data_IF_715149870445
#
_entry.id   IF_715149870445
#
_cell.length_a   1.000
_cell.length_b   1.000
_cell.length_c   1.000
_cell.angle_alpha   90.00
_cell.angle_beta   90.00
_cell.angle_gamma   90.00
#
_symmetry.space_group_name_H-M   'P 1'
#
loop_
_entity.id
_entity.type
_entity.pdbx_description
1 polymer ?
#
# COMPACT_ATOMS: atom_id res chain seq x y z
N UNK A 1 -14.25 1.82 -1.03
CA UNK A 1 -15.14 1.41 0.09
C UNK A 1 -14.89 0.47 0.98
N UNK A 2 -14.19 -0.36 1.16
CA UNK A 2 -14.16 -1.35 2.28
C UNK A 2 -13.23 -0.80 3.31
N UNK A 3 -11.85 0.09 2.61
CA UNK A 3 -10.68 0.73 3.61
C UNK A 3 -10.97 1.78 4.53
N UNK A 4 -11.95 2.78 3.96
CA UNK A 4 -12.45 3.64 4.15
C UNK A 4 -13.23 3.45 4.96
N UNK A 5 -14.61 2.39 5.01
CA UNK A 5 -15.45 1.80 6.02
C UNK A 5 -14.42 1.25 7.18
N UNK A 6 -13.08 0.14 7.11
CA UNK A 6 -12.76 -0.03 8.33
C UNK A 6 -11.96 1.08 8.94
N UNK A 7 -11.74 2.08 8.30
CA UNK A 7 -11.17 3.61 9.02
C UNK A 7 -12.21 4.26 10.24
N UNK A 8 -13.29 4.08 9.52
CA UNK A 8 -14.40 5.03 9.89
C UNK A 8 -14.99 4.31 10.90
N UNK A 9 -15.29 2.44 11.00
CA UNK A 9 -15.21 2.51 11.97
C UNK A 9 -14.67 2.08 13.10
N UNK A 10 -13.09 1.93 13.19
CA UNK A 10 -12.00 2.35 14.42
C UNK A 10 -12.32 2.97 14.73
N UNK A 11 -12.81 4.46 13.83
CA UNK A 11 -12.31 5.95 14.76
C UNK A 11 -14.08 5.92 15.41
N UNK A 12 -14.91 4.93 15.00
CA UNK A 12 -16.45 5.62 15.80
C UNK A 12 -16.38 4.88 16.78
N UNK A 13 -15.77 3.51 16.84
CA UNK A 13 -15.73 2.32 17.97
C UNK A 13 -14.43 3.29 19.36
N UNK A 14 -13.63 3.90 19.08
CA UNK A 14 -12.80 4.31 19.73
C UNK A 14 -12.86 6.03 20.09
N UNK A 15 -13.79 6.96 19.59
CA UNK A 15 -13.56 8.14 19.75
C UNK A 15 -14.46 8.40 21.11
N UNK A 16 -15.47 7.56 21.35
CA UNK A 16 -16.10 7.86 22.63
C UNK A 16 -15.30 7.36 23.70
N UNK A 17 -14.38 6.63 23.55
CA UNK A 17 -13.87 6.04 25.13
C UNK A 17 -12.24 6.54 24.69
N UNK A 18 -11.32 7.10 23.82
CA UNK A 18 -10.46 7.50 23.99
C UNK A 18 -10.19 9.41 23.41
N UNK A 19 -11.72 9.72 23.02
CA UNK A 19 -11.57 10.90 23.00
C UNK A 19 -10.42 11.49 21.89
N UNK A 20 -10.01 12.47 22.00
CA UNK A 20 -8.69 13.20 20.93
C UNK A 20 -7.61 12.18 20.96
N UNK A 21 -7.66 10.89 22.11
CA UNK A 21 -6.32 10.17 22.09
C UNK A 21 -6.94 8.75 20.71
N UNK A 22 -7.99 8.95 20.22
CA UNK A 22 -7.75 7.97 18.86
C UNK A 22 -6.65 8.50 17.78
N UNK A 23 -6.29 9.89 17.74
CA UNK A 23 -5.22 10.05 16.96
C UNK A 23 -3.94 9.50 17.07
N UNK A 24 -3.65 8.77 18.46
CA UNK A 24 -3.03 7.99 18.87
C UNK A 24 -2.91 6.00 17.67
N UNK A 25 -3.82 5.93 17.50
CA UNK A 25 -4.37 4.73 16.59
C UNK A 25 -4.75 5.01 15.31
N UNK A 26 -3.94 5.84 14.31
CA UNK A 26 -5.03 5.94 13.18
C UNK A 26 -5.02 5.13 12.34
N UNK A 27 -3.88 3.94 12.34
CA UNK A 27 -4.35 3.03 11.10
C UNK A 27 -5.30 2.02 11.60
N UNK A 28 -6.26 1.18 10.87
CA UNK A 28 -6.95 0.03 12.03
C UNK A 28 -6.28 -1.13 12.05
N UNK A 29 -6.79 -1.44 13.35
CA UNK A 29 -6.22 -2.46 14.06
C UNK A 29 -7.29 -3.68 13.73
N UNK A 30 -6.82 -4.72 12.95
CA UNK A 30 -7.99 -5.75 12.47
C UNK A 30 -8.07 -6.65 13.76
N UNK A 31 -7.17 -7.22 14.60
CA UNK A 31 -7.38 -7.46 16.05
C UNK A 31 -8.36 -6.87 17.20
N UNK A 32 -8.29 -5.94 16.86
CA UNK A 32 -9.30 -4.58 18.02
C UNK A 32 -10.57 -5.10 17.23
N UNK A 33 -10.63 -5.03 15.95
CA UNK A 33 -12.33 -4.98 15.44
C UNK A 33 -12.67 -6.68 15.27
N UNK A 34 -12.08 -7.46 15.07
CA UNK A 34 -12.15 -8.71 15.77
C UNK A 34 -12.54 -9.34 17.26
N UNK A 35 -12.04 -8.50 18.02
CA UNK A 35 -12.09 -8.50 19.45
C UNK A 35 -13.52 -7.90 19.82
N UNK A 36 -14.02 -6.80 19.15
CA UNK A 36 -15.26 -5.91 19.37
C UNK A 36 -16.03 -6.82 18.88
N UNK A 37 -15.92 -7.18 17.63
CA UNK A 37 -17.68 -7.95 17.16
C UNK A 37 -17.68 -9.19 17.40
N UNK A 38 -16.71 -9.74 17.85
CA UNK A 38 -17.09 -11.27 18.50
C UNK A 38 -16.95 -11.27 20.74
N UNK A 39 -17.07 -10.17 20.76
CA UNK A 39 -17.47 -9.87 22.01
C UNK A 39 -16.24 -10.28 23.16
N UNK A 40 -14.88 -10.64 22.38
CA UNK A 40 -14.04 -11.14 23.16
C UNK A 40 -13.70 -10.41 24.51
N UNK A 41 -14.02 -10.92 25.57
CA UNK A 41 -13.66 -10.45 26.68
C UNK A 41 -14.13 -9.50 27.28
N UNK A 42 -15.79 -9.36 26.53
CA UNK A 42 -16.33 -8.28 26.75
C UNK A 42 -16.05 -6.84 26.08
N UNK A 43 -15.21 -7.06 25.05
CA UNK A 43 -15.05 -5.96 23.86
C UNK A 43 -16.25 -5.45 23.05
N UNK A 44 -17.40 -6.15 23.02
CA UNK A 44 -18.19 -5.53 22.43
C UNK A 44 -18.90 -4.01 23.30
N UNK A 45 -18.62 -3.62 24.14
CA UNK A 45 -18.72 -2.09 25.08
C UNK A 45 -18.50 -1.27 24.12
N UNK A 46 -17.39 -1.57 22.92
CA UNK A 46 -16.94 -0.80 22.25
C UNK A 46 -17.38 -0.48 21.31
N UNK A 47 -18.96 -0.85 21.13
CA UNK A 47 -19.79 -0.49 19.93
C UNK A 47 -20.95 0.24 21.09
N UNK A 48 -21.25 0.90 22.07
CA UNK A 48 -21.78 1.50 22.66
C UNK A 48 -21.48 2.46 22.83
N UNK A 49 -22.31 3.64 22.71
CA UNK A 49 -21.88 4.83 23.07
C UNK A 49 -21.74 5.71 24.45
N UNK A 50 -20.74 6.09 25.24
CA UNK A 50 -21.18 6.04 26.61
C UNK A 50 -22.50 7.58 26.83
N UNK A 51 -22.21 8.27 26.04
CA UNK A 51 -22.89 9.87 25.60
C UNK A 51 -24.24 9.69 25.30
N UNK A 52 -24.60 8.61 24.51
CA UNK A 52 -26.07 8.65 24.61
C UNK A 52 -26.50 7.86 25.20
N UNK A 53 -28.41 8.44 24.55
CA UNK A 53 -29.66 7.62 25.51
C UNK A 53 -30.06 5.81 25.11
N UNK A 54 -29.22 5.61 24.31
CA UNK A 54 -29.86 4.46 23.43
C UNK A 54 -28.40 2.93 23.40
N UNK A 55 -28.59 2.32 23.92
CA UNK A 55 -27.18 1.15 23.49
C UNK A 55 -27.51 1.07 22.41
N UNK A 56 -26.13 1.27 21.78
CA UNK A 56 -26.10 1.16 20.34
C UNK A 56 -25.67 -0.43 20.07
N UNK A 57 -25.58 -1.22 19.25
CA UNK A 57 -25.07 -2.64 18.77
C UNK A 57 -24.02 -2.52 17.64
N UNK A 58 -23.24 -3.58 17.41
CA UNK A 58 -21.87 -3.29 16.65
C UNK A 58 -22.64 -3.28 15.10
N UNK A 59 -23.85 -3.86 14.49
CA UNK A 59 -24.35 -3.68 13.21
C UNK A 59 -24.71 -2.26 13.52
N UNK A 60 -24.92 -1.75 14.36
CA UNK A 60 -25.98 -0.25 14.24
C UNK A 60 -24.49 0.51 13.89
N UNK A 61 -23.34 0.86 14.83
CA UNK A 61 -22.13 1.04 14.84
C UNK A 61 -21.42 0.50 13.01
N UNK A 62 -21.40 -0.13 13.06
CA UNK A 62 -20.76 -0.65 11.23
C UNK A 62 -21.71 0.14 10.53
N UNK A 63 -23.01 0.35 9.95
CA UNK A 63 -23.93 0.78 9.18
C UNK A 63 -23.74 2.12 9.27
N UNK A 64 -23.62 3.09 10.32
CA UNK A 64 -23.22 4.53 10.53
C UNK A 64 -21.73 4.86 9.82
N UNK A 65 -20.62 3.76 10.67
CA UNK A 65 -19.49 3.54 9.82
C UNK A 65 -19.64 3.99 8.02
N UNK A 66 -20.11 3.00 7.73
CA UNK A 66 -20.70 2.60 6.07
C UNK A 66 -21.11 4.43 5.97
N UNK A 67 -22.03 4.74 6.08
CA UNK A 67 -22.30 6.23 5.71
C UNK A 67 -21.46 7.01 5.82
N UNK A 68 -20.32 7.13 6.89
CA UNK A 68 -19.43 8.01 6.77
C UNK A 68 -18.19 8.00 5.42
N UNK A 69 -18.27 6.66 5.21
CA UNK A 69 -16.89 6.18 4.42
C UNK A 69 -17.56 6.60 3.13
N UNK A 70 -19.01 6.26 3.24
CA UNK A 70 -19.25 7.13 1.62
C UNK A 70 -19.45 8.68 1.20
N UNK A 71 -19.42 9.01 2.10
CA UNK A 71 -19.60 10.80 2.35
C UNK A 71 -18.12 11.42 2.24
N UNK A 72 -16.97 10.40 2.71
CA UNK A 72 -15.64 10.44 2.61
C UNK A 72 -15.47 10.33 0.84
N UNK A 73 -16.08 9.41 0.30
CA UNK A 73 -15.41 8.59 -0.58
C UNK A 73 -16.29 9.54 -1.80
N UNK A 74 -17.14 9.70 -1.22
CA UNK A 74 -18.14 11.18 -2.30
C UNK A 74 -17.58 12.32 -2.23
N UNK A 75 -17.17 13.07 -1.29
CA UNK A 75 -16.10 14.08 -1.68
C UNK A 75 -15.12 13.97 -2.63
N UNK A 76 -14.27 12.64 -2.22
CA UNK A 76 -12.88 12.76 -2.52
C UNK A 76 -12.99 12.42 -4.34
N UNK A 77 -14.10 11.20 -4.47
CA UNK A 77 -14.11 10.57 -5.83
C UNK A 77 -15.10 11.22 -6.83
N UNK A 78 -16.08 11.68 -6.22
CA UNK A 78 -17.37 12.03 -6.73
C UNK A 78 -18.78 11.14 -6.85
N UNK A 79 -20.14 11.53 -7.07
CA UNK A 79 -21.43 11.09 -6.39
C UNK A 79 -21.62 9.89 -7.28
N UNK A 80 -20.43 9.37 -8.82
CA UNK A 80 -21.10 8.05 -9.21
C UNK A 80 -20.18 6.94 -8.87
N UNK A 81 -20.55 5.91 -8.05
CA UNK A 81 -20.01 5.24 -7.33
C UNK A 81 -19.10 3.71 -8.01
N UNK A 82 -19.87 3.51 -8.97
CA UNK A 82 -19.51 2.83 -10.09
C UNK A 82 -18.61 3.33 -10.95
N UNK A 83 -17.57 4.30 -10.69
CA UNK A 83 -16.51 4.95 -11.07
C UNK A 83 -15.26 5.10 -10.56
N UNK A 84 -15.65 4.51 -9.30
CA UNK A 84 -14.58 4.30 -8.09
C UNK A 84 -13.79 3.31 -8.52
N UNK A 85 -12.61 3.61 -8.67
CA UNK A 85 -11.27 2.44 -8.81
C UNK A 85 -10.38 2.44 -7.26
N UNK A 86 -10.18 1.16 -6.82
CA UNK A 86 -9.20 0.86 -5.84
C UNK A 86 -7.87 1.69 -6.26
N UNK A 87 -7.37 1.20 -7.56
CA UNK A 87 -5.93 1.42 -8.34
C UNK A 87 -5.84 3.07 -8.09
N UNK A 88 -7.16 4.00 -8.09
CA UNK A 88 -7.01 5.53 -8.20
C UNK A 88 -6.72 5.89 -6.79
N UNK A 89 -7.34 5.45 -6.06
CA UNK A 89 -7.00 5.84 -4.75
C UNK A 89 -5.54 5.12 -3.86
N UNK A 90 -5.56 3.65 -4.13
CA UNK A 90 -4.21 2.88 -4.32
C UNK A 90 -3.42 2.98 -5.29
N UNK A 91 -2.21 3.87 -5.06
CA UNK A 91 -0.97 3.92 -5.96
C UNK A 91 0.44 3.36 -4.34
N UNK A 92 1.43 2.94 -5.48
CA UNK A 92 2.28 2.72 -4.96
C UNK A 92 3.44 3.85 -5.31
N UNK A 93 3.47 4.42 -4.46
CA UNK A 93 4.06 5.35 -4.66
C UNK A 93 5.95 5.53 -3.95
N UNK A 94 6.77 5.33 -4.69
CA UNK A 94 7.90 5.07 -4.78
C UNK A 94 8.51 6.89 -5.00
N UNK A 95 8.59 7.65 -3.71
CA UNK A 95 8.93 8.79 -3.45
C UNK A 95 10.08 8.99 -3.56
N UNK A 96 11.04 9.92 -4.44
CA UNK A 96 12.48 10.35 -4.89
C UNK A 96 12.91 11.04 -3.98
N UNK A 97 13.51 10.78 -2.70
CA UNK A 97 14.07 11.25 -1.41
C UNK A 97 14.41 12.68 -1.45
N UNK A 98 15.02 13.18 -2.54
CA UNK A 98 15.70 15.21 -2.54
C UNK A 98 14.57 15.91 -2.77
N UNK A 99 14.34 14.93 -4.53
CA UNK A 99 13.91 15.61 -5.61
C UNK A 99 12.24 15.59 -5.52
N UNK A 100 11.38 14.22 -4.87
CA UNK A 100 10.21 13.99 -4.45
C UNK A 100 9.28 15.02 -4.14
N UNK A 101 10.03 15.96 -3.26
CA UNK A 101 8.73 17.17 -2.55
C UNK A 101 8.77 18.74 -3.29
N UNK A 102 9.65 18.15 -4.44
CA UNK A 102 9.74 19.84 -5.04
C UNK A 102 8.88 20.01 -6.31
N UNK A 103 7.92 20.69 -6.22
CA UNK A 103 7.28 20.66 -7.58
C UNK A 103 8.06 21.00 -8.77
N UNK A 104 6.84 20.53 -9.68
CA UNK A 104 7.25 19.70 -11.01
C UNK A 104 8.20 19.10 -10.97
N UNK A 105 9.31 18.67 -10.45
CA UNK A 105 10.39 17.73 -10.36
C UNK A 105 9.88 16.48 -9.50
N UNK A 106 8.76 16.45 -8.50
CA UNK A 106 8.27 14.94 -8.28
C UNK A 106 7.98 14.43 -9.28
N UNK A 107 7.20 15.13 -10.35
CA UNK A 107 6.59 14.34 -12.05
C UNK A 107 7.32 13.70 -12.51
N UNK A 108 8.93 14.07 -12.24
CA UNK A 108 9.40 13.06 -13.19
C UNK A 108 10.32 12.37 -11.63
N UNK A 109 10.59 12.64 -11.32
CA UNK A 109 11.08 11.46 -9.54
C UNK A 109 10.53 10.66 -9.10
N UNK A 110 9.28 10.76 -8.75
CA UNK A 110 8.61 9.59 -8.23
C UNK A 110 7.85 8.83 -9.45
N UNK A 111 7.63 7.81 -8.88
CA UNK A 111 7.08 6.52 -9.85
C UNK A 111 5.90 6.11 -9.09
N UNK A 112 4.86 6.55 -9.29
CA UNK A 112 3.04 6.01 -8.95
C UNK A 112 2.66 5.10 -9.64
N UNK A 113 2.33 3.90 -9.32
CA UNK A 113 1.94 2.56 -10.15
C UNK A 113 0.46 2.38 -9.41
N UNK A 114 -0.77 2.22 -10.11
CA UNK A 114 -2.07 1.30 -9.37
C UNK A 114 -1.60 0.61 -8.71
N UNK A 115 -2.13 -0.16 -7.56
CA UNK A 115 -1.21 -1.45 -7.45
C UNK A 115 -2.98 -2.47 -6.74
N UNK A 116 -3.43 -3.51 -6.79
CA UNK A 116 -4.27 -4.24 -6.07
C UNK A 116 -3.47 -4.58 -5.01
N UNK A 117 -4.51 -5.23 -3.71
CA UNK A 117 -4.00 -5.59 -2.65
C UNK A 117 -4.49 -4.62 -1.06
N UNK A 118 -3.48 -4.48 -0.32
CA UNK A 118 -3.92 -3.66 0.50
C UNK A 118 -3.42 -3.80 1.97
N UNK A 119 -3.35 -3.82 3.15
CA UNK A 119 -2.14 -3.60 4.42
C UNK A 119 -2.75 -5.28 5.07
N UNK A 120 -3.71 -5.98 4.72
CA UNK A 120 -3.75 -7.16 5.00
C UNK A 120 -4.15 -8.52 3.92
N UNK A 121 -3.35 -8.47 3.10
CA UNK A 121 -3.42 -9.29 1.68
C UNK A 121 -1.56 -9.66 1.41
N UNK A 122 -2.03 -10.70 1.21
CA UNK A 122 -0.31 -11.31 0.11
C UNK A 122 0.04 -10.22 -0.55
N UNK A 123 -0.39 -9.81 -1.36
CA UNK A 123 -0.29 -8.31 -1.81
C UNK A 123 0.24 -7.29 -1.09
N UNK A 124 0.91 -7.11 -0.20
CA UNK A 124 0.94 -6.12 1.20
C UNK A 124 1.01 -4.56 0.20
N UNK A 125 0.17 -3.48 0.62
CA UNK A 125 0.13 -2.53 0.00
C UNK A 125 -0.06 -1.94 1.10
N UNK A 126 0.68 -1.11 2.48
CA UNK A 126 0.64 -0.39 3.53
C UNK A 126 0.07 0.86 3.48
N UNK A 127 -0.73 1.01 3.68
CA UNK A 127 -1.45 2.83 3.97
C UNK A 127 -0.63 3.61 4.70
N UNK A 128 -0.82 5.30 4.92
CA UNK A 128 -0.08 5.73 5.61
C UNK A 128 -0.53 5.75 6.76
N UNK A 129 -0.43 6.06 7.71
CA UNK A 129 -1.27 6.29 9.33
C UNK A 129 -1.81 7.74 8.94
N UNK A 130 -1.14 9.17 8.55
CA UNK A 130 -2.02 10.07 8.63
C UNK A 130 -1.96 10.60 7.03
N UNK A 131 -2.54 11.65 6.60
CA UNK A 131 -2.26 12.41 5.17
C UNK A 131 -3.71 12.53 4.62
N UNK A 132 -3.34 13.53 3.18
CA UNK A 132 -4.27 14.17 2.54
C UNK A 132 -4.63 12.58 1.57
N UNK A 133 -3.61 11.48 1.33
CA UNK A 133 -4.07 10.94 0.48
C UNK A 133 -3.70 9.77 1.37
N UNK A 134 -4.88 9.17 2.19
CA UNK A 134 -5.07 8.05 3.01
C UNK A 134 -4.84 6.41 2.50
N UNK A 135 -5.13 6.55 1.18
CA UNK A 135 -5.08 4.69 0.40
C UNK A 135 -3.99 5.00 -0.17
N UNK A 136 -3.21 5.59 -0.03
CA UNK A 136 -1.64 5.95 -0.65
C UNK A 136 -0.91 4.58 -0.75
N UNK A 137 -0.28 3.68 -1.11
CA UNK A 137 0.99 2.42 -1.07
C UNK A 137 1.93 3.68 -0.58
N UNK A 138 2.49 3.01 0.92
CA UNK A 138 3.37 3.34 1.56
C UNK A 138 4.35 2.73 1.67
N UNK A 139 4.05 1.29 1.61
CA UNK A 139 5.02 -0.10 2.00
C UNK A 139 4.60 -1.06 1.36
N UNK A 140 5.66 -1.51 0.82
CA UNK A 140 5.63 -2.97 -0.13
C UNK A 140 6.33 -3.79 -0.18
N UNK A 141 6.62 -4.52 -0.82
CA UNK A 141 7.27 -5.41 -1.87
C UNK A 141 8.29 -4.61 -2.66
N UNK A 142 9.77 -4.30 -2.23
CA UNK A 142 10.45 -3.67 -2.91
C UNK A 142 11.30 -4.81 -3.93
N UNK A 143 11.09 -6.09 -3.62
CA UNK A 143 11.94 -7.05 -4.38
C UNK A 143 10.87 -8.69 -4.16
N UNK A 144 10.67 -9.47 -4.85
CA UNK A 144 10.16 -10.26 -5.11
C UNK A 144 10.80 -11.52 -5.83
N UNK A 145 10.94 -12.56 -5.45
CA UNK A 145 11.81 -13.82 -6.07
C UNK A 145 11.13 -15.22 -5.95
N UNK A 146 11.42 -16.24 -7.01
CA UNK A 146 11.17 -17.60 -6.89
C UNK A 146 12.49 -18.61 -7.33
N UNK A 147 12.87 -19.00 -6.50
CA UNK A 147 13.90 -19.24 -6.76
C UNK A 147 14.23 -21.46 -6.69
N UNK A 148 14.30 -21.53 -8.29
CA UNK A 148 14.47 -23.12 -7.89
C UNK A 148 15.77 -23.64 -7.28
N UNK A 149 15.85 -24.48 -6.76
CA UNK A 149 17.26 -25.10 -6.30
C UNK A 149 17.65 -26.15 -7.20
N UNK A 150 16.27 -27.16 -7.97
CA UNK A 150 16.80 -27.99 -8.91
C UNK A 150 17.20 -27.66 -10.49
N UNK A 151 16.78 -26.27 -10.33
CA UNK A 151 17.12 -26.04 -11.72
C UNK A 151 17.76 -23.88 -11.66
N UNK A 152 18.58 -23.62 -10.74
CA UNK A 152 18.67 -21.94 -10.62
C UNK A 152 18.38 -21.28 -11.80
N UNK A 153 18.77 -21.83 -13.12
CA UNK A 153 18.63 -20.55 -14.36
C UNK A 153 17.36 -20.95 -14.84
N UNK A 154 16.17 -21.21 -14.08
CA UNK A 154 14.45 -21.02 -13.99
C UNK A 154 13.88 -20.39 -12.89
N UNK A 155 15.12 -19.65 -12.04
CA UNK A 155 14.66 -18.67 -10.85
C UNK A 155 14.63 -17.39 -11.78
N UNK A 156 13.35 -16.81 -10.85
CA UNK A 156 12.75 -15.80 -11.46
C UNK A 156 12.76 -14.25 -10.36
N UNK A 157 13.01 -13.29 -10.59
CA UNK A 157 13.06 -11.79 -9.86
C UNK A 157 12.40 -10.81 -10.51
N UNK A 158 12.01 -9.88 -9.40
CA UNK A 158 11.87 -8.22 -10.14
C UNK A 158 11.71 -7.60 -8.48
N UNK A 159 12.46 -6.07 -8.91
CA UNK A 159 12.24 -4.88 -7.90
C UNK A 159 11.14 -4.18 -8.43
N UNK A 160 10.74 -3.35 -7.77
CA UNK A 160 9.50 -2.47 -7.88
C UNK A 160 9.65 -1.09 -8.72
N UNK A 161 10.79 -0.71 -8.92
CA UNK A 161 11.13 0.77 -10.03
C UNK A 161 12.12 -0.09 -11.39
N UNK A 162 13.60 0.01 -11.00
CA UNK A 162 14.26 -0.30 -11.99
C UNK A 162 15.73 -0.10 -11.18
N UNK A 163 17.06 -0.80 -11.97
CA UNK A 163 18.33 -1.00 -11.54
C UNK A 163 19.12 0.42 -11.18
N UNK A 164 18.45 1.52 -12.04
CA UNK A 164 19.72 2.26 -11.87
C UNK A 164 18.73 3.06 -10.82
N UNK A 165 19.45 4.10 -9.53
CA UNK A 165 19.16 5.19 -8.90
C UNK A 165 19.27 6.18 -9.89
N UNK A 166 19.84 6.47 -10.92
CA UNK A 166 19.82 7.91 -11.45
C UNK A 166 18.44 7.76 -12.58
N UNK A 167 17.97 9.03 -12.44
CA UNK A 167 16.99 9.70 -12.57
C UNK A 167 16.59 9.77 -14.09
N UNK A 168 17.75 9.72 -14.79
CA UNK A 168 18.00 10.18 -16.11
C UNK A 168 18.22 8.99 -17.03
N UNK A 169 18.41 7.79 -16.76
CA UNK A 169 18.52 6.20 -16.71
C UNK A 169 17.19 5.72 -17.04
N UNK A 170 17.90 5.22 -18.38
CA UNK A 170 16.32 3.93 -19.05
C UNK A 170 16.38 3.11 -17.89
N UNK A 171 16.90 2.53 -17.05
CA UNK A 171 16.63 1.86 -16.15
C UNK A 171 16.28 2.29 -14.70
N UNK A 172 15.48 3.54 -14.44
CA UNK A 172 15.49 4.19 -13.23
C UNK A 172 14.01 3.76 -13.15
N UNK A 173 13.05 3.00 -14.11
CA UNK A 173 11.93 2.56 -13.86
C UNK A 173 11.24 1.23 -14.72
N UNK A 174 12.29 1.12 -15.40
CA UNK A 174 11.50 -0.09 -16.67
C UNK A 174 10.92 -1.20 -15.76
N UNK A 175 11.19 -1.43 -14.89
CA UNK A 175 10.54 -3.12 -14.07
C UNK A 175 9.20 -2.70 -13.36
N UNK A 176 8.87 -1.36 -13.13
CA UNK A 176 7.71 -1.13 -12.30
C UNK A 176 6.44 -1.47 -13.22
N UNK A 177 6.02 -1.69 -14.29
CA UNK A 177 4.94 -2.18 -15.42
C UNK A 177 5.17 -3.32 -14.85
N UNK A 178 5.94 -4.16 -14.86
CA UNK A 178 6.26 -5.62 -14.56
C UNK A 178 6.26 -5.95 -12.95
N UNK A 179 6.74 -5.18 -12.21
CA UNK A 179 6.29 -5.54 -10.84
C UNK A 179 4.99 -5.04 -10.61
N UNK A 180 4.42 -4.33 -10.88
CA UNK A 180 2.68 -4.08 -10.52
C UNK A 180 1.75 -4.80 -11.51
N UNK A 181 2.22 -5.63 -12.63
CA UNK A 181 1.59 -6.61 -13.11
C UNK A 181 2.12 -8.12 -12.00
N UNK A 182 2.55 -8.29 -11.47
CA UNK A 182 3.25 -9.58 -10.24
C UNK A 182 4.13 -10.26 -11.69
N UNK A 183 4.32 -9.46 -12.51
CA UNK A 183 5.30 -10.44 -13.66
C UNK A 183 6.98 -10.53 -13.15
N UNK A 184 7.63 -11.53 -13.83
CA UNK A 184 9.32 -11.62 -12.92
C UNK A 184 9.49 -11.27 -14.66
N UNK A 185 11.27 -11.38 -14.30
CA UNK A 185 12.40 -10.91 -15.35
C UNK A 185 13.18 -12.31 -14.75
N UNK A 186 14.16 -13.54 -15.66
CA UNK A 186 14.83 -13.90 -15.19
C UNK A 186 15.88 -13.78 -14.41
N UNK A 187 16.34 -14.86 -13.58
CA UNK A 187 17.54 -14.99 -12.79
C UNK A 187 18.60 -16.32 -12.98
N UNK A 188 19.68 -15.95 -14.00
CA UNK A 188 20.29 -16.91 -13.94
C UNK A 188 21.86 -16.65 -13.65
N UNK A 189 22.51 -17.65 -13.51
CA UNK A 189 23.95 -18.12 -12.98
C UNK A 189 24.80 -18.01 -14.12
N UNK A 190 24.42 -18.56 -15.40
CA UNK A 190 25.03 -18.39 -16.90
C UNK A 190 26.02 -17.54 -17.09
N UNK A 191 27.38 -16.91 -16.91
CA UNK A 191 27.74 -15.94 -17.44
C UNK A 191 27.17 -15.64 -19.35
N UNK A 192 27.40 -16.95 -20.03
CA UNK A 192 27.41 -16.32 -21.24
C UNK A 192 26.01 -16.26 -21.20
N UNK A 193 24.55 -16.28 -20.85
CA UNK A 193 23.72 -15.82 -20.70
C UNK A 193 23.88 -14.35 -20.22
N UNK A 194 24.32 -14.27 -19.42
CA UNK A 194 24.70 -12.80 -18.69
C UNK A 194 25.58 -11.77 -19.79
N UNK A 195 26.31 -12.62 -20.51
CA UNK A 195 27.20 -11.87 -21.71
C UNK A 195 26.43 -11.43 -22.66
N UNK A 196 25.69 -12.23 -23.05
CA UNK A 196 24.48 -12.10 -24.46
C UNK A 196 23.68 -11.31 -24.13
N UNK A 197 23.35 -10.90 -23.15
CA UNK A 197 22.02 -10.43 -22.56
C UNK A 197 22.47 -8.85 -22.41
N UNK A 198 23.88 -8.48 -22.37
CA UNK A 198 24.62 -7.38 -21.64
C UNK A 198 24.08 -5.90 -22.50
N UNK A 199 23.85 -5.00 -21.72
CA UNK A 199 23.42 -3.95 -22.24
C UNK A 199 24.86 -2.84 -22.93
N UNK A 200 25.89 -3.06 -22.10
CA UNK A 200 27.09 -2.79 -22.27
C UNK A 200 28.10 -3.12 -21.21
N UNK A 201 29.34 -3.56 -21.37
CA UNK A 201 30.97 -4.20 -20.50
C UNK A 201 31.79 -3.12 -19.97
N UNK A 202 31.62 -2.93 -19.11
CA UNK A 202 33.03 -1.89 -18.39
C UNK A 202 33.91 -2.85 -18.32
N UNK A 203 35.49 -2.69 -18.50
CA UNK A 203 36.46 -3.19 -18.51
C UNK A 203 37.04 -2.35 -16.78
N UNK A 204 37.49 -3.07 -15.56
CA UNK A 204 38.20 -1.99 -14.59
C UNK A 204 39.44 -2.40 -14.38
N UNK A 205 40.53 -2.11 -14.87
CA UNK A 205 41.87 -2.39 -14.90
C UNK A 205 42.81 -1.67 -13.25
N UNK A 206 43.31 -2.25 -12.15
CA UNK A 206 43.92 -1.57 -11.72
C UNK A 206 45.13 -0.87 -11.90
N UNK A 207 44.83 0.39 -11.48
CA UNK A 207 46.23 1.79 -11.59
C UNK A 207 47.27 0.69 -11.06
N UNK A 208 48.65 0.73 -12.12
CA UNK A 208 49.92 0.18 -11.70
C UNK A 208 50.34 1.41 -10.18
#
# INVERSE_FOLDING_TARGET
>A
IYAAWVRALQRRLAIDELGGLVALVPVPDVVFLERVFRNTDGAGAWCDIVQSTETETCPEMARRALDDALIELEADFGPRLESWRWGDAHQALHRHQTLGSIPVLNLLANIRQSTPGGDNTLMQGGMPANGPEPYLEVHGAGFRAVYDFGDPDSSVFIIATGQSGHLLSRFYDDLAMLWRRSEYIPMSLDPDLARAGAVGVTRITPAS
#
